data_IF_956473580201
#
_entry.id   IF_956473580201
#
_cell.length_a   1.000
_cell.length_b   1.000
_cell.length_c   1.000
_cell.angle_alpha   90.00
_cell.angle_beta   90.00
_cell.angle_gamma   90.00
#
_symmetry.space_group_name_H-M   'P 1'
#
loop_
_entity.id
_entity.type
_entity.pdbx_description
1 polymer ?
#
# COMPACT_ATOMS: atom_id res chain seq x y z
N UNK A 1 4.29 16.04 -13.98
CA UNK A 1 5.70 16.45 -13.01
C UNK A 1 6.35 17.62 -13.76
N UNK A 2 6.01 18.27 -15.04
CA UNK A 2 7.29 18.83 -16.30
C UNK A 2 6.92 19.95 -15.23
N UNK A 3 5.87 21.04 -15.11
CA UNK A 3 5.48 22.24 -14.37
C UNK A 3 5.92 22.03 -12.36
N UNK A 4 6.64 21.43 -12.05
CA UNK A 4 6.87 20.97 -10.47
C UNK A 4 8.40 20.81 -10.42
N UNK A 5 9.32 21.47 -10.80
CA UNK A 5 10.87 21.42 -10.40
C UNK A 5 11.25 20.63 -9.50
N UNK A 6 10.48 20.85 -7.84
CA UNK A 6 10.69 20.33 -6.80
C UNK A 6 10.81 18.29 -6.97
N UNK A 7 9.39 17.75 -7.15
CA UNK A 7 9.12 17.02 -7.49
C UNK A 7 10.12 15.69 -8.31
N UNK A 8 10.22 16.58 -10.11
CA UNK A 8 11.22 16.45 -10.86
C UNK A 8 12.66 15.44 -10.45
N UNK A 9 12.81 16.62 -9.65
CA UNK A 9 14.70 16.32 -9.03
C UNK A 9 14.12 15.07 -7.45
N UNK A 10 13.13 15.19 -7.21
CA UNK A 10 12.92 13.86 -6.27
C UNK A 10 12.91 12.55 -6.54
N UNK A 11 11.84 12.10 -8.01
CA UNK A 11 11.87 11.46 -8.54
C UNK A 11 12.60 11.01 -9.20
N UNK A 12 13.75 11.94 -9.66
CA UNK A 12 14.82 11.52 -10.89
C UNK A 12 16.17 11.38 -10.18
N UNK A 13 16.21 11.55 -8.91
CA UNK A 13 17.31 10.81 -7.86
C UNK A 13 16.96 9.63 -7.24
N UNK A 14 15.92 9.38 -7.02
CA UNK A 14 15.49 8.01 -6.73
C UNK A 14 15.12 7.01 -7.84
N UNK A 15 14.82 7.40 -9.15
CA UNK A 15 14.81 6.62 -10.36
C UNK A 15 16.14 6.26 -10.52
N UNK A 16 17.20 7.34 -10.52
CA UNK A 16 18.73 6.94 -10.72
C UNK A 16 19.21 6.24 -9.91
N UNK A 17 19.03 5.78 -8.85
CA UNK A 17 19.33 5.10 -7.12
C UNK A 17 18.85 3.51 -7.94
N UNK A 18 17.72 3.17 -8.28
CA UNK A 18 17.26 2.20 -9.09
C UNK A 18 17.38 1.73 -10.22
N UNK A 19 17.46 2.83 -10.95
CA UNK A 19 17.68 2.54 -12.78
C UNK A 19 18.81 3.29 -13.09
N UNK A 20 20.07 2.78 -12.34
CA UNK A 20 22.11 3.72 -12.53
C UNK A 20 21.53 4.05 -14.22
N UNK A 21 21.56 2.50 -15.21
CA UNK A 21 22.54 2.53 -15.99
C UNK A 21 20.89 3.46 -17.45
N UNK A 22 19.74 3.60 -16.84
CA UNK A 22 18.46 4.59 -17.47
C UNK A 22 18.69 5.61 -18.08
N UNK A 23 19.37 5.82 -19.25
CA UNK A 23 19.32 7.57 -19.81
C UNK A 23 17.97 8.66 -19.01
N UNK A 24 18.60 9.77 -18.57
CA UNK A 24 18.28 10.91 -18.11
C UNK A 24 16.33 11.29 -18.68
N UNK A 25 16.54 10.91 -19.79
CA UNK A 25 15.75 11.45 -21.11
C UNK A 25 14.55 10.42 -20.76
N UNK A 26 14.80 8.88 -20.58
CA UNK A 26 13.99 7.64 -20.60
C UNK A 26 13.28 8.19 -18.58
N UNK A 27 14.56 8.14 -17.90
CA UNK A 27 13.58 8.39 -16.48
C UNK A 27 12.46 9.52 -16.40
N UNK A 28 13.01 10.67 -17.19
CA UNK A 28 11.85 11.78 -17.07
C UNK A 28 10.20 11.41 -18.20
N UNK A 29 10.60 10.49 -18.43
CA UNK A 29 9.24 9.80 -19.32
C UNK A 29 8.35 9.01 -18.02
N UNK A 30 8.90 8.09 -17.68
CA UNK A 30 8.71 7.44 -16.01
C UNK A 30 8.53 8.37 -15.36
N UNK A 31 8.79 9.40 -14.98
CA UNK A 31 8.29 10.68 -14.05
C UNK A 31 6.83 10.66 -14.38
N UNK A 32 6.76 11.15 -15.79
CA UNK A 32 5.64 11.87 -16.13
C UNK A 32 4.49 10.60 -15.97
N UNK A 33 4.89 9.44 -16.48
CA UNK A 33 3.76 8.60 -16.19
C UNK A 33 3.31 7.90 -14.86
N UNK A 34 4.37 8.07 -13.83
CA UNK A 34 3.81 7.68 -12.93
C UNK A 34 3.16 9.09 -12.36
N UNK A 35 3.37 10.85 -12.50
CA UNK A 35 2.58 11.43 -12.06
C UNK A 35 1.12 11.80 -12.86
N UNK A 36 0.97 10.95 -13.92
CA UNK A 36 -0.24 10.54 -14.59
C UNK A 36 -0.89 9.53 -13.66
N UNK A 37 0.03 8.63 -12.88
CA UNK A 37 -0.97 7.18 -12.69
C UNK A 37 -1.32 7.79 -10.88
N UNK A 38 -0.45 8.80 -10.65
CA UNK A 38 -0.38 9.25 -9.16
C UNK A 38 -1.90 10.47 -9.09
N UNK A 39 -2.25 11.13 -10.30
CA UNK A 39 -3.48 11.82 -10.29
C UNK A 39 -4.48 11.44 -10.43
N UNK A 40 -4.35 10.17 -10.93
CA UNK A 40 -5.50 9.15 -11.55
C UNK A 40 -5.98 8.43 -10.10
N UNK A 41 -4.90 7.83 -9.25
CA UNK A 41 -5.24 7.42 -7.74
C UNK A 41 -5.78 8.59 -7.05
N UNK A 42 -5.49 9.54 -6.46
CA UNK A 42 -5.80 10.55 -5.97
C UNK A 42 -7.06 11.06 -6.43
N UNK A 43 -7.39 10.74 -7.63
CA UNK A 43 -9.26 11.47 -8.16
C UNK A 43 -9.89 10.34 -7.63
N UNK A 44 -9.43 8.86 -7.54
CA UNK A 44 -10.33 7.83 -7.69
C UNK A 44 -10.37 7.53 -6.03
N UNK A 45 -9.19 8.31 -4.82
CA UNK A 45 -9.43 8.13 -3.46
C UNK A 45 -10.59 9.38 -3.06
N UNK A 46 -10.85 10.57 -3.62
CA UNK A 46 -11.22 11.37 -4.03
C UNK A 46 -12.94 11.10 -4.20
N UNK A 47 -13.00 10.36 -5.07
CA UNK A 47 -14.62 9.58 -5.66
C UNK A 47 -14.70 8.18 -4.87
N UNK A 48 -13.92 7.80 -3.97
CA UNK A 48 -13.88 6.67 -3.34
C UNK A 48 -14.95 5.84 -3.22
N UNK A 49 -16.10 6.44 -2.66
CA UNK A 49 -17.34 5.72 -2.39
C UNK A 49 -18.21 5.41 -3.88
N UNK A 50 -17.85 6.19 -4.86
CA UNK A 50 -18.20 5.57 -6.53
C UNK A 50 -17.21 4.99 -6.81
N UNK A 51 -15.94 5.07 -7.07
CA UNK A 51 -14.82 4.14 -7.15
C UNK A 51 -15.52 2.55 -6.04
N UNK A 52 -15.64 2.31 -5.47
CA UNK A 52 -15.92 1.11 -4.50
C UNK A 52 -17.03 0.10 -5.35
N UNK A 53 -18.05 1.32 -6.28
CA UNK A 53 -19.29 0.71 -6.76
C UNK A 53 -19.06 -0.24 -7.91
N UNK A 54 -18.04 0.31 -8.73
CA UNK A 54 -17.19 -0.26 -9.91
C UNK A 54 -17.08 -1.56 -9.93
N UNK A 55 -18.12 -2.59 -9.66
CA UNK A 55 -17.12 -4.14 -9.15
C UNK A 55 -16.73 -4.64 -11.16
N UNK A 56 -17.29 -4.14 -12.18
CA UNK A 56 -17.18 -4.77 -13.64
C UNK A 56 -15.36 -3.97 -13.74
N UNK A 57 -14.55 -3.15 -12.50
CA UNK A 57 -13.34 -2.74 -12.77
C UNK A 57 -12.96 -3.93 -11.99
N UNK A 58 -12.63 -4.49 -11.33
CA UNK A 58 -12.10 -5.23 -10.46
C UNK A 58 -11.82 -6.73 -10.56
N UNK A 59 -10.40 -7.38 -11.33
CA UNK A 59 -10.43 -8.35 -11.38
C UNK A 59 -9.42 -9.27 -10.24
N UNK A 60 -10.30 -9.58 -9.48
CA UNK A 60 -9.58 -10.32 -7.91
C UNK A 60 -8.70 -11.73 -8.26
N UNK A 61 -7.37 -11.66 -8.13
CA UNK A 61 -6.70 -13.08 -8.16
C UNK A 61 -5.75 -13.51 -6.52
N UNK A 62 -5.27 -14.75 -6.37
CA UNK A 62 -4.49 -15.06 -5.64
C UNK A 62 -4.55 -15.86 -4.42
N UNK A 63 -3.72 -16.57 -3.53
CA UNK A 63 -4.36 -17.52 -2.79
C UNK A 63 -4.47 -16.86 -1.63
N UNK A 64 -4.07 -15.28 -1.36
CA UNK A 64 -4.47 -15.01 -0.17
C UNK A 64 -5.64 -14.15 0.06
N UNK A 65 -6.81 -14.18 -1.08
CA UNK A 65 -8.23 -14.42 -1.13
C UNK A 65 -8.43 -15.08 -0.27
N UNK A 66 -8.67 -16.17 -0.57
CA UNK A 66 -8.90 -17.86 0.15
C UNK A 66 -8.20 -17.57 1.40
N UNK A 67 -6.88 -17.13 1.62
CA UNK A 67 -6.69 -17.14 3.45
C UNK A 67 -7.55 -16.38 3.87
N UNK A 68 -7.51 -15.10 3.76
CA UNK A 68 -8.23 -14.16 4.09
C UNK A 68 -10.03 -14.41 4.55
N UNK A 69 -10.53 -14.80 3.47
CA UNK A 69 -11.93 -15.78 3.93
C UNK A 69 -11.84 -16.62 5.04
N UNK A 70 -10.83 -17.56 4.77
CA UNK A 70 -11.03 -18.69 6.12
C UNK A 70 -10.62 -18.55 7.17
N UNK A 71 -9.57 -16.93 7.31
CA UNK A 71 -9.54 -16.54 8.71
C UNK A 71 -10.58 -15.48 9.41
N UNK A 72 -11.34 -15.21 8.31
CA UNK A 72 -12.72 -14.59 8.71
C UNK A 72 -13.65 -15.16 9.41
N UNK A 73 -13.88 -16.62 8.43
CA UNK A 73 -14.52 -17.75 9.05
C UNK A 73 -14.49 -18.37 10.16
N UNK A 74 -13.34 -18.41 10.74
CA UNK A 74 -12.83 -18.98 12.02
C UNK A 74 -12.99 -17.61 13.13
N UNK A 75 -13.16 -16.35 12.46
CA UNK A 75 -13.49 -15.62 13.64
C UNK A 75 -12.37 -14.60 13.91
N UNK A 76 -10.82 -14.98 13.14
CA UNK A 76 -9.81 -14.42 13.32
C UNK A 76 -9.88 -13.09 12.17
N UNK A 77 -9.03 -12.17 12.85
CA UNK A 77 -8.30 -10.61 11.69
C UNK A 77 -7.02 -11.24 10.80
N UNK A 78 -7.37 -10.34 10.12
CA UNK A 78 -6.28 -10.61 9.26
C UNK A 78 -5.06 -9.03 8.89
N UNK A 79 -4.19 -8.70 8.32
CA UNK A 79 -3.44 -8.02 7.81
C UNK A 79 -3.18 -7.96 6.52
N UNK A 80 -3.95 -7.16 5.93
CA UNK A 80 -3.41 -6.95 4.16
C UNK A 80 -2.19 -5.92 4.52
N UNK A 81 -0.89 -6.13 3.60
CA UNK A 81 0.37 -5.09 3.63
C UNK A 81 -0.11 -4.83 2.28
N UNK A 82 0.34 -3.78 1.68
CA UNK A 82 0.86 -2.92 0.01
C UNK A 82 1.43 -1.92 0.18
N UNK A 83 1.41 -1.07 -0.50
CA UNK A 83 2.79 -0.09 -0.83
C UNK A 83 1.67 1.04 -1.38
N UNK A 84 2.19 2.56 -2.05
CA UNK A 84 1.41 3.47 -2.30
C UNK A 84 1.84 3.27 -3.87
N UNK A 85 1.50 1.99 -4.50
CA UNK A 85 1.65 1.13 -5.62
C UNK A 85 0.02 0.83 -6.58
N UNK A 86 0.00 1.77 -7.77
CA UNK A 86 -1.11 1.50 -8.30
C UNK A 86 -2.45 1.90 -7.81
N UNK A 87 -3.40 1.57 -7.80
CA UNK A 87 -4.62 1.94 -6.60
C UNK A 87 -5.15 1.30 -5.65
N UNK A 88 -4.00 1.33 -4.87
CA UNK A 88 -4.13 0.47 -3.46
C UNK A 88 -5.71 0.51 -2.67
N UNK A 89 -6.94 1.38 -3.08
CA UNK A 89 -8.32 1.51 -2.94
C UNK A 89 -8.93 0.32 -3.05
N UNK A 90 -8.33 -0.19 -4.52
CA UNK A 90 -8.95 -1.31 -5.42
C UNK A 90 -8.59 -2.95 -4.72
N UNK A 91 -8.03 -2.79 -3.96
CA UNK A 91 -7.61 -4.01 -2.24
C UNK A 91 -8.79 -3.85 -1.91
N UNK A 92 -9.45 -3.11 -0.90
CA UNK A 92 -10.58 -2.74 -0.29
C UNK A 92 -11.89 -2.64 -0.41
N UNK A 93 -12.17 -2.66 -1.82
CA UNK A 93 -12.93 -2.49 -3.04
C UNK A 93 -13.08 -3.88 -3.19
N UNK A 94 -12.23 -5.03 -3.68
CA UNK A 94 -12.73 -6.17 -3.67
C UNK A 94 -12.59 -6.89 -2.33
N UNK A 95 -12.22 -6.71 -1.37
CA UNK A 95 -12.43 -7.39 -0.13
C UNK A 95 -13.92 -6.96 0.32
N UNK A 96 -14.60 -5.91 0.23
CA UNK A 96 -15.62 -5.37 0.02
C UNK A 96 -16.73 -6.36 -0.74
N UNK A 97 -16.47 -6.58 -1.88
CA UNK A 97 -17.33 -7.37 -3.15
C UNK A 97 -16.98 -8.64 -1.92
N UNK A 98 -16.64 -9.25 -1.66
CA UNK A 98 -16.09 -10.31 -1.38
C UNK A 98 -17.52 -10.69 0.45
N UNK A 99 -17.87 -9.21 0.41
CA UNK A 99 -18.83 -9.29 1.50
C UNK A 99 -18.21 -8.84 3.17
N UNK A 100 -16.49 -8.73 2.95
CA UNK A 100 -15.93 -8.65 4.51
C UNK A 100 -15.47 -6.93 4.46
N UNK A 101 -14.69 -6.12 5.24
CA UNK A 101 -14.35 -4.99 5.64
C UNK A 101 -13.24 -4.77 6.15
N UNK A 102 -12.41 -4.03 5.56
CA UNK A 102 -10.98 -3.51 6.32
C UNK A 102 -10.91 -2.25 6.36
N UNK A 103 -10.71 -2.16 7.54
CA UNK A 103 -9.59 -0.76 7.98
C UNK A 103 -8.31 -0.54 7.53
N UNK A 104 -8.32 0.94 7.67
CA UNK A 104 -6.75 1.33 7.09
C UNK A 104 -6.26 2.29 8.16
N UNK A 105 -5.02 2.16 8.44
CA UNK A 105 -4.22 2.78 9.14
C UNK A 105 -3.65 3.98 8.31
N UNK A 106 -3.68 5.12 8.91
CA UNK A 106 -3.70 6.42 7.95
C UNK A 106 -2.96 7.20 9.01
N UNK A 107 -2.31 8.56 8.31
CA UNK A 107 -1.47 9.54 8.61
C UNK A 107 -2.31 11.20 8.27
N UNK A 108 -2.91 11.49 9.29
CA UNK A 108 -3.39 12.77 9.49
C UNK A 108 -2.56 13.83 8.67
N UNK A 109 -3.10 14.45 7.38
CA UNK A 109 -2.44 15.29 7.14
C UNK A 109 -2.47 16.94 7.66
N UNK A 110 -1.35 18.12 7.45
CA UNK A 110 -1.87 18.85 8.08
C UNK A 110 -2.09 20.13 7.66
N UNK A 111 -2.47 20.00 6.36
CA UNK A 111 -3.53 20.79 5.49
C UNK A 111 -5.35 20.29 5.80
N UNK A 112 -5.56 21.17 6.28
CA UNK A 112 -7.14 21.00 6.89
C UNK A 112 -8.00 20.54 5.75
N UNK A 113 -7.85 21.27 4.18
CA UNK A 113 -8.40 21.63 3.16
C UNK A 113 -8.14 19.94 2.46
N UNK A 114 -7.22 19.31 2.49
CA UNK A 114 -6.97 18.43 1.82
C UNK A 114 -7.09 17.21 2.84
N UNK A 115 -6.81 17.40 3.68
CA UNK A 115 -7.43 16.35 4.78
C UNK A 115 -8.66 15.78 4.76
N UNK A 116 -9.50 16.98 4.84
CA UNK A 116 -10.93 16.26 4.85
C UNK A 116 -11.44 15.75 4.14
N UNK A 117 -10.71 15.97 2.66
CA UNK A 117 -11.21 15.15 1.40
C UNK A 117 -10.58 14.08 1.09
N UNK A 118 -9.24 13.94 1.77
CA UNK A 118 -8.66 12.77 1.32
C UNK A 118 -9.35 11.57 2.60
N UNK A 119 -9.51 11.85 3.75
CA UNK A 119 -9.85 11.71 4.48
C UNK A 119 -11.42 10.67 4.43
N UNK A 120 -12.01 11.60 3.87
CA UNK A 120 -13.73 11.15 3.51
C UNK A 120 -13.32 9.79 2.67
N UNK A 121 -12.54 10.43 1.55
CA UNK A 121 -12.10 9.33 0.47
C UNK A 121 -11.72 7.89 0.98
N UNK A 122 -10.71 8.15 1.75
CA UNK A 122 -10.44 6.94 2.70
C UNK A 122 -11.23 5.86 3.41
N UNK A 123 -12.11 7.13 4.01
CA UNK A 123 -13.16 6.16 5.10
C UNK A 123 -14.50 5.39 4.02
N UNK A 124 -14.33 5.97 3.01
CA UNK A 124 -15.39 5.76 1.78
C UNK A 124 -15.18 3.70 1.64
N UNK A 125 -13.60 3.74 1.67
CA UNK A 125 -13.14 2.20 1.15
C UNK A 125 -13.53 1.50 2.52
N UNK A 126 -14.23 1.59 3.59
CA UNK A 126 -14.12 1.11 5.01
C UNK A 126 -13.86 1.77 6.19
N UNK A 127 -14.65 1.07 7.10
CA UNK A 127 -13.94 1.35 8.62
C UNK A 127 -12.90 0.08 9.37
N UNK A 128 -12.19 0.82 10.27
CA UNK A 128 -12.22 1.83 11.21
C UNK A 128 -10.69 2.35 10.08
N UNK A 129 -10.79 4.18 10.31
CA UNK A 129 -9.55 4.60 9.77
C UNK A 129 -8.77 4.88 11.01
N UNK A 130 -8.02 4.55 11.43
CA UNK A 130 -7.21 4.80 12.61
C UNK A 130 -6.02 5.34 12.47
N UNK A 131 -5.49 6.64 13.16
CA UNK A 131 -4.48 7.28 12.93
C UNK A 131 -3.35 6.71 13.18
N UNK A 132 -2.19 7.00 13.11
CA UNK A 132 -0.99 6.49 13.65
C UNK A 132 -0.79 7.27 14.60
N UNK A 133 0.17 6.56 15.45
CA UNK A 133 -0.01 6.95 17.14
C UNK A 133 -0.47 6.50 18.00
N UNK A 134 -0.07 6.61 19.38
CA UNK A 134 -0.53 5.59 20.66
C UNK A 134 -2.35 5.36 21.04
N UNK A 135 -2.99 6.29 20.55
CA UNK A 135 -4.59 5.85 20.21
C UNK A 135 -4.66 4.88 19.45
N UNK A 136 -4.53 5.23 18.07
CA UNK A 136 -4.72 4.70 17.03
C UNK A 136 -4.36 3.04 16.89
N UNK A 137 -2.99 3.09 17.63
CA UNK A 137 -2.14 2.02 17.70
C UNK A 137 -3.18 0.88 18.73
N UNK A 138 -3.66 1.45 19.96
CA UNK A 138 -4.37 0.51 20.83
C UNK A 138 -5.69 0.35 20.36
N UNK A 139 -6.28 1.47 18.98
CA UNK A 139 -8.00 1.07 19.03
C UNK A 139 -7.29 0.12 17.33
N UNK A 140 -6.38 -0.06 16.81
CA UNK A 140 -5.92 -1.05 15.38
C UNK A 140 -5.48 -2.59 16.51
N UNK A 141 -5.13 -2.70 17.23
CA UNK A 141 -4.87 -3.79 18.67
C UNK A 141 -6.66 -4.65 18.87
N UNK A 142 -7.34 -3.33 19.33
CA UNK A 142 -8.39 -3.92 19.56
C UNK A 142 -9.06 -4.44 18.44
N UNK A 143 -9.27 -4.05 17.30
CA UNK A 143 -9.77 -4.15 16.31
C UNK A 143 -9.85 -5.70 15.65
N UNK A 144 -8.04 -5.79 15.70
CA UNK A 144 -7.44 -7.46 14.86
C UNK A 144 -8.21 -8.64 16.34
N UNK A 145 -7.98 -8.22 17.33
CA UNK A 145 -8.36 -9.26 18.48
C UNK A 145 -9.86 -9.32 18.39
N UNK A 146 -10.58 -8.41 17.98
CA UNK A 146 -12.32 -8.63 17.69
C UNK A 146 -12.60 -9.44 16.16
N UNK A 147 -11.65 -9.71 15.25
CA UNK A 147 -11.71 -10.50 14.26
C UNK A 147 -11.83 -9.45 12.81
N UNK A 148 -11.17 -8.30 13.26
CA UNK A 148 -11.58 -7.29 12.33
C UNK A 148 -9.88 -7.40 10.76
N UNK A 149 -10.02 -7.01 10.22
CA UNK A 149 -9.11 -6.80 8.96
C UNK A 149 -8.89 -5.60 8.95
N UNK A 150 -7.37 -5.18 8.53
CA UNK A 150 -7.00 -3.87 8.24
C UNK A 150 -5.97 -3.69 6.87
N UNK A 151 -5.70 -2.71 6.15
CA UNK A 151 -4.78 -2.33 5.63
C UNK A 151 -3.86 -1.70 5.91
N UNK A 152 -2.55 -1.68 5.19
CA UNK A 152 -1.37 -0.99 5.54
C UNK A 152 -0.67 -1.14 4.87
N UNK A 153 -0.27 0.55 4.51
CA UNK A 153 1.08 0.72 3.84
C UNK A 153 2.29 0.87 4.23
N UNK A 154 3.06 0.07 3.70
CA UNK A 154 4.33 -0.68 4.40
C UNK A 154 5.59 0.04 3.58
N UNK A 155 5.41 0.96 2.51
CA UNK A 155 5.97 1.39 1.78
C UNK A 155 6.83 2.82 2.45
N UNK A 156 6.57 3.35 3.50
CA UNK A 156 6.88 4.85 4.10
C UNK A 156 8.12 4.23 4.64
N UNK A 157 9.11 5.29 4.48
CA UNK A 157 10.00 5.21 5.84
C UNK A 157 9.61 5.58 6.91
N UNK A 158 9.74 4.51 7.79
CA UNK A 158 9.82 4.66 9.18
C UNK A 158 11.28 4.77 10.44
N UNK A 159 11.41 5.94 10.23
CA UNK A 159 12.38 6.66 11.28
C UNK A 159 12.92 5.92 12.38
N UNK A 160 12.14 5.16 13.31
CA UNK A 160 12.72 4.09 14.09
C UNK A 160 12.81 2.65 13.83
N UNK A 161 12.60 2.37 12.04
CA UNK A 161 12.67 1.24 11.53
C UNK A 161 14.02 0.55 11.71
N UNK A 162 13.35 -0.65 11.18
CA UNK A 162 15.24 -1.50 11.18
C UNK A 162 15.62 -1.37 9.37
N UNK A 163 16.71 -1.10 8.61
CA UNK A 163 17.17 -1.63 7.59
C UNK A 163 17.01 -3.11 7.36
N UNK A 164 16.15 -2.73 6.17
CA UNK A 164 15.39 -3.94 5.26
C UNK A 164 15.51 -3.58 4.33
N UNK A 165 16.33 -4.50 3.17
CA UNK A 165 16.58 -4.20 1.63
C UNK A 165 15.07 -3.38 1.12
N UNK A 166 15.10 -2.78 0.33
CA UNK A 166 13.88 -2.63 -0.81
C UNK A 166 14.23 -1.61 -2.17
N UNK A 167 14.24 -2.45 -2.97
CA UNK A 167 14.53 -2.57 -4.51
C UNK A 167 16.20 -2.95 -4.63
N UNK A 168 16.48 -3.38 -3.64
CA UNK A 168 17.81 -3.49 -3.70
C UNK A 168 19.18 -2.92 -2.73
N UNK A 169 18.44 -2.00 -2.25
CA UNK A 169 18.83 -0.81 -0.95
C UNK A 169 18.28 -0.50 0.42
N UNK A 170 19.14 -0.16 1.65
CA UNK A 170 18.64 -0.42 2.76
C UNK A 170 17.22 0.29 2.91
N UNK A 171 16.28 0.19 3.45
CA UNK A 171 15.38 1.59 3.69
C UNK A 171 14.97 1.35 5.19
N UNK A 172 14.81 2.21 6.37
CA UNK A 172 14.32 2.00 6.95
C UNK A 172 12.89 1.71 7.18
N UNK A 173 12.87 0.25 7.42
CA UNK A 173 10.99 -0.37 7.59
C UNK A 173 10.20 -0.84 8.85
N UNK A 174 9.29 -0.10 9.08
CA UNK A 174 8.05 -0.75 10.44
C UNK A 174 8.18 -2.31 10.56
N UNK A 175 8.92 -3.13 11.50
CA UNK A 175 8.17 -3.99 11.70
C UNK A 175 7.11 -4.25 12.19
N UNK A 176 6.12 -3.33 12.48
CA UNK A 176 4.63 -3.12 13.14
C UNK A 176 3.20 -4.39 13.15
N UNK A 177 3.64 -4.75 11.37
CA UNK A 177 2.62 -5.21 10.90
C UNK A 177 3.15 -6.98 11.42
N UNK A 178 4.59 -7.20 10.67
CA UNK A 178 4.73 -8.08 11.38
C UNK A 178 4.55 -8.98 12.61
N UNK A 179 5.09 -7.52 13.68
CA UNK A 179 4.58 -7.98 14.91
C UNK A 179 3.34 -8.44 15.52
N UNK A 180 2.48 -7.47 15.13
CA UNK A 180 1.13 -7.85 15.19
C UNK A 180 0.45 -8.77 14.47
N UNK A 181 0.73 -9.49 13.67
CA UNK A 181 0.49 -10.87 12.74
C UNK A 181 1.19 -12.04 13.65
N UNK A 182 2.69 -11.76 13.79
CA UNK A 182 3.05 -12.60 14.92
C UNK A 182 2.15 -12.45 16.39
N UNK A 183 2.11 -11.66 17.20
CA UNK A 183 1.46 -11.67 18.47
C UNK A 183 0.02 -12.20 18.44
N UNK A 184 -0.27 -12.28 17.05
CA UNK A 184 -2.52 -12.24 17.20
C UNK A 184 -2.17 -13.37 16.34
N UNK A 185 -1.54 -14.21 16.19
CA UNK A 185 -1.72 -15.51 14.81
C UNK A 185 -2.63 -14.77 13.66
N UNK A 186 -1.96 -14.27 12.94
CA UNK A 186 -2.93 -13.09 11.90
C UNK A 186 -2.16 -13.38 10.96
N UNK A 187 -3.15 -13.79 9.59
CA UNK A 187 -1.87 -13.96 8.29
C UNK A 187 -1.70 -12.56 8.11
N UNK A 188 -0.83 -12.40 7.62
CA UNK A 188 -0.12 -11.17 7.09
C UNK A 188 -0.13 -11.38 5.00
N UNK A 189 -0.94 -10.32 4.87
CA UNK A 189 -1.23 -10.93 2.51
C UNK A 189 -0.59 -10.23 2.27
N UNK A 190 0.06 -9.74 1.43
CA UNK A 190 1.00 -8.92 0.26
C UNK A 190 -0.31 -8.61 -0.33
N UNK A 191 -0.95 -7.39 -1.20
CA UNK A 191 -2.17 -7.04 -1.88
C UNK A 191 -1.68 -6.09 -2.51
N UNK A 192 -2.36 -6.01 -4.28
CA UNK A 192 -1.60 -4.95 -4.69
C UNK A 192 -3.00 -5.07 -6.23
N UNK A 193 -3.76 -3.10 -5.88
CA UNK A 193 -4.41 -2.79 -7.22
C UNK A 193 -3.73 -2.78 -8.14
N UNK A 194 -3.04 -3.50 -9.10
CA UNK A 194 -2.84 -2.93 -10.64
C UNK A 194 -3.13 -2.54 -11.38
N UNK A 195 -3.21 -1.53 -12.24
CA UNK A 195 -3.95 -0.87 -13.02
C UNK A 195 -3.60 -1.92 -14.58
N UNK A 196 -4.18 -1.89 -15.31
CA UNK A 196 -4.04 -2.49 -16.50
C UNK A 196 -3.74 -1.02 -17.85
N UNK A 197 -3.43 -1.34 -18.45
CA UNK A 197 -3.05 -0.84 -19.89
C UNK A 197 -3.51 0.28 -20.23
N UNK A 198 -4.97 -0.28 -20.18
CA UNK A 198 -5.95 0.68 -20.76
C UNK A 198 -6.55 1.92 -19.69
N UNK A 199 -6.34 2.11 -18.30
CA UNK A 199 -6.35 2.37 -17.57
C UNK A 199 -7.67 2.61 -17.11
N UNK A 200 -8.20 1.95 -16.63
CA UNK A 200 -9.87 1.71 -16.75
C UNK A 200 -10.19 0.01 -16.02
N UNK A 201 -8.98 -0.93 -15.53
CA UNK A 201 -9.54 -1.57 -14.72
C UNK A 201 -8.41 -2.03 -13.86
N UNK A 202 -8.68 -3.01 -12.80
CA UNK A 202 -7.59 -2.97 -12.04
C UNK A 202 -7.30 -4.17 -11.66
N UNK A 203 -6.45 -5.02 -11.74
CA UNK A 203 -5.96 -6.76 -11.37
C UNK A 203 -5.48 -6.34 -9.55
N UNK A 204 -6.28 -7.11 -9.23
CA UNK A 204 -6.33 -6.71 -7.50
C UNK A 204 -5.74 -8.70 -7.34
N UNK A 205 -4.57 -8.63 -6.95
CA UNK A 205 -3.78 -9.99 -6.63
C UNK A 205 -3.56 -9.70 -5.24
N UNK A 206 -3.92 -10.52 -4.46
CA UNK A 206 -3.75 -11.20 -2.85
C UNK A 206 -2.68 -12.29 -2.96
N UNK A 207 -1.44 -11.73 -2.77
CA UNK A 207 -0.43 -12.94 -2.93
C UNK A 207 -0.61 -13.70 -1.42
N UNK A 208 0.05 -15.38 -1.49
CA UNK A 208 -0.01 -15.72 -0.01
C UNK A 208 0.84 -15.49 0.88
N UNK A 209 0.06 -15.43 2.25
CA UNK A 209 0.45 -15.24 3.68
C UNK A 209 1.32 -15.23 3.50
N UNK A 210 2.32 -14.59 3.62
CA UNK A 210 3.48 -14.48 4.19
C UNK A 210 3.64 -15.34 5.42
N UNK A 211 4.66 -16.80 5.09
CA UNK A 211 4.58 -17.59 6.15
C UNK A 211 5.50 -17.23 7.76
N UNK A 212 4.39 -17.48 8.72
CA UNK A 212 5.44 -16.81 10.04
C UNK A 212 6.60 -17.41 10.66
N UNK A 213 7.60 -16.29 10.46
CA UNK A 213 9.39 -16.41 11.03
C UNK A 213 9.44 -15.91 11.73
N UNK A 214 10.37 -14.53 11.74
CA UNK A 214 10.75 -13.47 12.80
C UNK A 214 10.04 -12.68 12.45
N UNK A 215 10.13 -11.28 12.52
CA UNK A 215 9.29 -9.99 12.08
C UNK A 215 10.51 -9.41 10.85
N UNK A 216 11.54 -9.71 11.09
CA UNK A 216 12.53 -8.81 9.98
C UNK A 216 12.30 -10.28 8.48
N UNK A 217 12.45 -11.10 8.95
CA UNK A 217 12.44 -11.77 7.46
C UNK A 217 10.75 -11.79 7.06
N UNK A 218 10.09 -11.72 7.53
CA UNK A 218 8.64 -11.18 7.40
C UNK A 218 8.49 -10.43 6.67
N UNK A 219 8.83 -8.96 7.52
CA UNK A 219 9.15 -7.45 6.55
C UNK A 219 10.01 -7.45 5.05
N UNK A 220 11.30 -8.55 5.17
CA UNK A 220 12.30 -8.75 3.92
C UNK A 220 10.95 -9.25 3.06
N UNK A 221 10.27 -10.35 3.20
CA UNK A 221 9.66 -10.58 1.77
C UNK A 221 8.41 -10.04 1.78
N UNK A 222 7.98 -9.24 2.28
CA UNK A 222 6.66 -8.40 1.91
C UNK A 222 7.78 -6.92 0.72
N UNK A 223 8.53 -6.49 1.36
CA UNK A 223 9.68 -5.63 0.42
C UNK A 223 10.21 -6.13 -0.68
N UNK A 224 10.19 -7.54 -0.70
CA UNK A 224 10.86 -8.07 -1.93
C UNK A 224 8.93 -8.47 -3.26
N UNK A 225 8.36 -8.63 -2.46
CA UNK A 225 6.80 -9.23 -2.94
C UNK A 225 6.80 -7.62 -3.62
N UNK A 226 6.76 -5.92 -3.04
CA UNK A 226 6.65 -5.25 -3.36
C UNK A 226 7.97 -4.78 -4.21
N UNK A 227 8.77 -4.93 -4.35
CA UNK A 227 9.74 -4.32 -5.36
C UNK A 227 9.73 -5.27 -6.43
N UNK A 228 9.40 -6.44 -6.51
CA UNK A 228 9.02 -7.65 -7.62
C UNK A 228 7.91 -6.60 -8.47
N UNK A 229 6.98 -6.36 -8.01
CA UNK A 229 5.59 -5.32 -8.38
C UNK A 229 6.08 -4.25 -8.98
N UNK A 230 7.14 -3.29 -8.28
CA UNK A 230 7.71 -1.90 -8.78
C UNK A 230 8.82 -2.48 -10.17
N UNK A 231 9.50 -3.35 -9.91
CA UNK A 231 10.23 -3.53 -10.92
C UNK A 231 9.43 -4.02 -12.36
N UNK A 232 8.10 -4.28 -12.38
CA UNK A 232 7.50 -4.52 -13.56
C UNK A 232 6.79 -3.42 -14.00
N UNK A 233 6.11 -2.99 -13.10
CA UNK A 233 5.63 -1.47 -13.39
C UNK A 233 5.83 -0.18 -12.33
N UNK A 234 7.45 0.23 -13.00
CA UNK A 234 7.67 1.14 -11.77
C UNK A 234 6.76 2.26 -12.37
N UNK A 235 5.70 2.96 -13.12
CA UNK A 235 5.24 4.18 -12.85
C UNK A 235 4.29 4.16 -12.41
N UNK A 236 3.88 2.58 -11.50
CA UNK A 236 2.52 3.00 -10.65
C UNK A 236 2.94 2.94 -9.19
N UNK A 237 4.21 2.90 -9.10
CA UNK A 237 4.84 3.52 -7.12
C UNK A 237 5.28 4.87 -7.34
N UNK A 238 4.43 5.38 -6.01
CA UNK A 238 4.98 6.72 -5.67
C UNK A 238 6.33 6.99 -5.11
N UNK A 239 7.18 6.92 -6.35
CA UNK A 239 8.55 7.52 -6.00
C UNK A 239 8.66 8.63 -5.14
N UNK A 240 8.62 9.54 -4.82
CA UNK A 240 8.30 10.54 -4.22
C UNK A 240 8.43 10.47 -2.42
N UNK A 241 7.93 9.35 -2.06
CA UNK A 241 8.14 8.90 -0.40
C UNK A 241 9.69 9.06 0.26
N UNK A 242 10.86 9.62 -0.17
CA UNK A 242 11.56 9.83 0.07
C UNK A 242 12.50 8.46 1.18
N UNK A 243 12.39 7.44 0.68
CA UNK A 243 12.36 5.95 1.06
C UNK A 243 14.15 5.56 1.65
N UNK A 244 14.35 6.19 0.70
CA UNK A 244 16.16 6.07 1.34
C UNK A 244 16.39 7.33 1.74
N UNK A 245 15.78 8.51 2.21
CA UNK A 245 17.03 9.83 2.79
C UNK A 245 17.32 9.23 4.28
N UNK A 246 18.51 10.09 4.67
CA UNK A 246 19.36 9.42 5.62
C UNK A 246 19.25 8.33 6.18
N UNK A 247 19.29 6.86 5.07
CA UNK A 247 19.46 5.48 5.24
C UNK A 247 21.12 5.43 5.21
#
# INVERSE_FOLDING_TARGET
MRWFPPARRRFDREAKRVFPGVKRSARAKLGQKMGMQMGRTLFEIYHDAEFQTQHHKFNASGPGLVALKEAQAAGKGAIIVSGHFGQWEAVRAVIKMQGLESGAVYRPNKNRHYERRIFAGIEAGGKPILATGRVGTKALVRHLRGGGIISILLDEKYSEGVRIPFLGYDALTSLSAAQLALKYDLPMIPAYGIRTEDGNAFNVDFEAPIPHTDSITMTHAFNDSLSARIMVDPEQWYWMLRRWDAV
#
